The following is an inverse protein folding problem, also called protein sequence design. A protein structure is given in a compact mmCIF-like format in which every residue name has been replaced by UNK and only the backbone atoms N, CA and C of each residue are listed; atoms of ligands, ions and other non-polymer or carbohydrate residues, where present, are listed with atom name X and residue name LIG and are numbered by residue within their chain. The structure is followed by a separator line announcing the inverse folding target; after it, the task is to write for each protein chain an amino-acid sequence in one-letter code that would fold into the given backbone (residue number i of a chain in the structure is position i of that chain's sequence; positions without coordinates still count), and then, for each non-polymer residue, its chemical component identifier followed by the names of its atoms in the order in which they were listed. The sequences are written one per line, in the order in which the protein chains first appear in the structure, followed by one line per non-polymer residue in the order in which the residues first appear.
data_IF_219145315623
#
_entry.id   IF_219145315623
#
_cell.length_a   1.000
_cell.length_b   1.000
_cell.length_c   1.000
_cell.angle_alpha   90.00
_cell.angle_beta   90.00
_cell.angle_gamma   90.00
#
_symmetry.space_group_name_H-M   'P 1'
#
loop_
_entity.id
_entity.type
_entity.pdbx_description
1 polymer ?
#
# COMPACT_ATOMS: atom_id res chain seq x y z
N UNK A 1 -2.65 50.50 12.71
CA UNK A 1 -4.04 50.12 11.98
C UNK A 1 -3.90 49.10 11.21
N UNK A 2 -3.43 49.23 10.25
CA UNK A 2 -3.43 48.33 8.79
C UNK A 2 -2.66 46.72 9.27
N UNK A 3 -1.84 46.72 10.24
CA UNK A 3 -1.12 46.04 10.88
C UNK A 3 -1.94 44.90 11.83
N UNK A 4 -2.74 44.95 11.97
CA UNK A 4 -4.02 44.06 12.83
C UNK A 4 -4.82 43.08 12.06
N UNK A 5 -5.19 43.95 10.80
CA UNK A 5 -5.78 43.64 9.92
C UNK A 5 -4.97 42.51 8.94
N UNK A 6 -3.79 42.03 8.78
CA UNK A 6 -2.86 41.34 8.02
C UNK A 6 -2.71 39.73 8.97
N UNK A 7 -2.42 40.79 10.52
CA UNK A 7 -2.18 39.34 11.46
C UNK A 7 -3.88 38.34 11.83
N UNK A 8 -4.67 39.17 11.49
CA UNK A 8 -6.34 38.49 11.98
C UNK A 8 -6.33 37.18 10.05
N UNK A 9 -5.42 37.99 9.41
CA UNK A 9 -6.00 37.11 8.34
C UNK A 9 -5.25 36.21 7.78
N UNK A 10 -3.84 35.80 8.19
CA UNK A 10 -2.97 34.95 8.66
C UNK A 10 -3.22 34.16 9.72
N UNK A 11 -3.64 34.60 10.90
CA UNK A 11 -4.41 33.26 11.77
C UNK A 11 -5.20 32.62 11.28
N UNK A 12 -6.48 33.44 10.57
CA UNK A 12 -7.44 32.62 9.97
C UNK A 12 -6.58 31.21 8.64
N UNK A 13 -5.52 31.62 8.38
CA UNK A 13 -5.04 30.53 6.94
C UNK A 13 -4.46 29.64 7.65
N UNK A 14 -3.93 29.86 8.57
CA UNK A 14 -2.85 28.83 9.35
C UNK A 14 -3.79 26.89 9.86
N UNK A 15 -5.22 27.36 10.49
CA UNK A 15 -5.60 26.18 11.15
C UNK A 15 -5.89 25.41 10.11
N UNK A 16 -6.86 26.01 8.48
CA UNK A 16 -6.97 25.45 7.75
C UNK A 16 -6.00 24.50 6.90
N UNK A 17 -5.09 24.48 6.83
CA UNK A 17 -3.83 23.89 6.34
C UNK A 17 -3.27 22.83 7.37
N UNK A 18 -3.33 23.24 8.35
CA UNK A 18 -2.74 22.08 9.20
C UNK A 18 -3.95 20.60 9.21
N UNK A 19 -5.38 20.91 9.39
CA UNK A 19 -6.84 20.03 9.99
C UNK A 19 -6.64 19.11 8.50
N UNK A 20 -6.42 19.03 7.14
CA UNK A 20 -6.56 19.19 5.72
C UNK A 20 -5.65 18.02 5.66
N UNK A 21 -4.63 17.81 5.94
CA UNK A 21 -3.35 17.39 5.74
C UNK A 21 -2.70 16.06 6.70
N UNK A 22 -2.83 15.68 7.38
CA UNK A 22 -2.87 14.54 8.51
C UNK A 22 -3.62 14.02 8.56
N UNK A 23 -2.87 12.57 8.16
CA UNK A 23 -4.64 11.10 8.60
C UNK A 23 -4.71 11.04 9.72
N UNK A 24 -6.09 10.41 10.36
CA UNK A 24 -6.02 10.27 11.25
C UNK A 24 -5.63 8.97 11.96
N UNK A 25 -5.33 8.70 13.12
CA UNK A 25 -4.33 7.58 13.95
C UNK A 25 -5.39 6.52 13.43
N UNK A 26 -7.13 6.66 13.57
CA UNK A 26 -7.61 5.41 13.42
C UNK A 26 -7.90 4.93 11.18
N UNK A 27 -7.30 5.79 10.43
CA UNK A 27 -6.79 5.61 9.34
C UNK A 27 -5.59 4.73 9.06
N UNK A 28 -4.87 5.15 10.07
CA UNK A 28 -3.23 5.08 9.30
C UNK A 28 -3.27 3.25 9.84
N UNK A 29 -3.68 3.11 11.41
CA UNK A 29 -4.14 1.69 11.84
C UNK A 29 -4.56 0.71 10.72
N UNK A 30 -6.14 1.25 9.95
CA UNK A 30 -6.78 0.44 9.33
C UNK A 30 -6.02 0.00 8.29
N UNK A 31 -5.28 1.51 7.55
CA UNK A 31 -4.05 0.69 6.31
C UNK A 31 -3.29 -0.04 6.51
N UNK A 32 -2.79 -0.23 8.10
CA UNK A 32 -1.59 -1.08 8.39
C UNK A 32 -2.58 -2.71 8.84
N UNK A 33 -3.13 -2.67 9.44
CA UNK A 33 -4.25 -4.10 9.28
C UNK A 33 -4.12 -4.92 7.69
N UNK A 34 -4.56 -4.11 6.94
CA UNK A 34 -5.13 -4.57 5.28
C UNK A 34 -3.74 -4.69 4.94
N UNK A 35 -2.73 -3.99 5.29
CA UNK A 35 -1.15 -4.45 4.22
C UNK A 35 -0.94 -5.80 5.37
N UNK A 36 -0.82 -5.65 6.32
CA UNK A 36 -1.00 -6.75 7.09
C UNK A 36 -1.22 -7.83 6.27
N UNK A 37 -3.10 -7.90 6.00
CA UNK A 37 -3.73 -9.01 5.17
C UNK A 37 -3.23 -9.19 4.27
N UNK A 38 -2.73 -8.28 3.33
CA UNK A 38 -2.36 -8.73 2.19
C UNK A 38 -0.56 -9.66 1.97
N UNK A 39 -0.06 -8.72 3.14
CA UNK A 39 1.30 -9.82 3.20
C UNK A 39 0.93 -11.22 3.73
N UNK A 40 -0.07 -11.51 3.98
CA UNK A 40 -0.33 -13.01 5.15
C UNK A 40 -0.76 -13.65 3.85
N UNK A 41 -1.53 -13.47 2.90
CA UNK A 41 -1.93 -13.72 1.57
C UNK A 41 -0.79 -14.40 0.81
N UNK A 42 0.58 -12.97 0.45
CA UNK A 42 1.37 -13.38 -0.31
C UNK A 42 1.85 -14.23 0.36
N UNK A 43 2.74 -14.68 1.74
CA UNK A 43 3.40 -15.56 2.47
C UNK A 43 2.77 -16.83 2.41
N UNK A 44 1.62 -16.78 2.46
CA UNK A 44 0.72 -17.98 2.42
C UNK A 44 0.26 -18.67 1.22
N UNK A 45 0.54 -18.19 -0.14
CA UNK A 45 0.29 -18.33 -1.26
C UNK A 45 1.70 -19.12 -2.18
N UNK A 46 2.71 -18.07 -0.99
CA UNK A 46 4.03 -18.60 -2.37
C UNK A 46 4.30 -19.94 -2.51
N UNK A 47 4.45 -20.44 -1.08
CA UNK A 47 3.78 -22.27 -0.71
C UNK A 47 3.13 -23.05 -2.04
N UNK A 48 1.99 -21.90 -2.53
CA UNK A 48 1.31 -23.21 -3.58
C UNK A 48 1.71 -22.70 -4.76
N UNK A 49 2.36 -21.69 -4.99
CA UNK A 49 2.77 -21.52 -6.78
C UNK A 49 4.55 -21.99 -6.70
N UNK A 50 5.21 -21.96 -5.81
CA UNK A 50 6.59 -22.21 -5.97
C UNK A 50 6.63 -22.99 -6.69
N UNK A 51 7.14 -22.98 -7.76
CA UNK A 51 7.81 -24.52 -8.59
C UNK A 51 9.40 -23.80 -9.48
N UNK A 52 10.17 -24.79 -8.42
CA UNK A 52 11.56 -24.35 -8.82
C UNK A 52 12.13 -24.29 -10.14
N UNK A 53 11.64 -24.74 -10.83
CA UNK A 53 12.01 -24.53 -12.52
C UNK A 53 11.64 -22.78 -12.89
N UNK A 54 10.02 -22.47 -12.50
CA UNK A 54 9.76 -21.17 -12.98
C UNK A 54 10.49 -19.90 -12.60
N UNK A 55 10.63 -18.86 -13.18
CA UNK A 55 11.30 -17.78 -12.58
C UNK A 55 10.62 -17.07 -11.94
N UNK A 56 11.01 -16.83 -10.52
CA UNK A 56 10.72 -15.86 -9.04
C UNK A 56 10.09 -15.02 -9.88
N UNK A 57 9.98 -14.15 -10.68
CA UNK A 57 9.32 -12.83 -10.55
C UNK A 57 7.94 -13.28 -11.52
N UNK A 58 7.70 -14.09 -12.20
CA UNK A 58 6.58 -15.39 -12.58
C UNK A 58 5.46 -15.80 -11.40
N UNK A 59 6.24 -16.01 -10.29
CA UNK A 59 5.56 -17.00 -9.63
C UNK A 59 5.23 -15.50 -8.71
N UNK A 60 6.36 -14.25 -8.56
CA UNK A 60 5.41 -13.66 -7.57
C UNK A 60 4.27 -12.40 -8.16
N UNK A 61 4.05 -12.54 -9.84
CA UNK A 61 2.89 -11.76 -10.14
C UNK A 61 1.49 -13.18 -9.48
N UNK A 62 2.14 -14.43 -9.77
CA UNK A 62 1.05 -15.26 -9.58
C UNK A 62 -0.01 -15.22 -8.43
N UNK A 63 1.05 -14.61 -7.32
CA UNK A 63 1.00 -14.77 -6.12
C UNK A 63 0.04 -14.13 -5.30
N UNK A 64 0.39 -12.30 -6.47
CA UNK A 64 -0.48 -11.44 -6.26
C UNK A 64 -1.50 -11.37 -6.82
N UNK A 65 -1.36 -11.66 -7.66
CA UNK A 65 -3.10 -12.16 -8.41
C UNK A 65 -4.08 -12.83 -7.84
N UNK A 66 -3.36 -14.07 -6.84
CA UNK A 66 -4.35 -14.79 -5.76
C UNK A 66 -4.67 -13.69 -4.83
N UNK A 67 -3.66 -12.70 -4.48
CA UNK A 67 -4.29 -12.04 -3.27
C UNK A 67 -4.96 -10.83 -3.87
N UNK A 68 -5.55 -10.49 -4.65
CA UNK A 68 -6.37 -9.21 -5.44
C UNK A 68 -7.76 -9.08 -4.48
N UNK A 69 -8.02 -10.08 -4.27
CA UNK A 69 -9.15 -9.33 -3.06
C UNK A 69 -8.72 -8.43 -1.77
N UNK A 70 -7.41 -9.10 -1.51
CA UNK A 70 -6.64 -8.38 -0.58
C UNK A 70 -6.11 -6.75 -0.75
N UNK A 71 -5.87 -6.61 -1.94
CA UNK A 71 -4.82 -5.43 -2.69
C UNK A 71 -6.05 -4.61 -3.07
N UNK A 72 -7.61 -5.39 -3.70
CA UNK A 72 -8.30 -4.63 -3.82
C UNK A 72 -8.95 -3.07 -2.26
N UNK A 73 -9.33 -4.62 -1.36
CA UNK A 73 -9.50 -3.93 -0.03
C UNK A 73 -8.45 -2.30 0.56
N UNK A 74 -7.26 -2.67 0.13
CA UNK A 74 -5.99 -1.58 0.61
C UNK A 74 -6.11 -0.58 -0.05
N UNK A 75 -6.48 -0.77 -1.52
CA UNK A 75 -6.62 0.29 -2.46
C UNK A 75 -7.91 1.32 -2.24
N UNK A 76 -8.94 0.28 -2.21
CA UNK A 76 -9.88 1.42 -1.79
C UNK A 76 -9.92 2.37 -0.35
N UNK A 77 -9.46 1.48 0.38
CA UNK A 77 -9.43 2.40 1.72
C UNK A 77 -8.45 3.27 1.39
N UNK A 78 -7.19 3.04 1.04
CA UNK A 78 -5.99 3.91 1.22
C UNK A 78 -6.16 4.81 0.02
N UNK A 79 -6.34 4.68 -0.85
CA UNK A 79 -6.56 5.81 -2.32
C UNK A 79 -7.62 5.57 -2.62
N UNK A 80 -8.95 6.20 -2.11
CA UNK A 80 -10.29 6.02 -2.76
C UNK A 80 -10.30 6.81 -4.11
N UNK A 81 -10.84 6.58 -5.21
CA UNK A 81 -11.04 7.12 -6.25
C UNK A 81 -9.58 6.95 -6.80
N UNK A 82 -9.02 5.09 -7.19
CA UNK A 82 -7.75 5.26 -7.64
C UNK A 82 -7.54 4.92 -8.87
N UNK A 83 -6.86 5.53 -9.91
CA UNK A 83 -6.95 5.58 -11.11
C UNK A 83 -6.43 3.95 -11.47
N UNK A 84 -6.37 3.73 -13.11
CA UNK A 84 -6.03 2.26 -12.85
C UNK A 84 -4.23 2.51 -12.95
N UNK A 85 -3.72 2.99 -13.35
CA UNK A 85 -2.29 4.06 -12.88
C UNK A 85 -1.98 3.10 -11.91
N UNK A 86 -2.92 4.15 -10.80
CA UNK A 86 -2.27 3.45 -9.04
C UNK A 86 -2.67 2.38 -8.89
N UNK A 87 -3.51 1.82 -9.33
CA UNK A 87 -4.32 0.61 -9.02
C UNK A 87 -3.25 -0.50 -9.76
N UNK A 88 -2.63 -0.23 -10.75
CA UNK A 88 -1.91 -0.67 -10.97
C UNK A 88 -0.44 -0.99 -10.45
N UNK A 89 -0.05 0.12 -9.86
CA UNK A 89 1.22 0.06 -9.17
C UNK A 89 0.94 -0.71 -7.51
N UNK A 90 -0.03 -0.41 -7.21
CA UNK A 90 0.03 -1.07 -6.06
C UNK A 90 -0.10 -2.89 -6.34
N UNK A 91 -0.31 -3.38 -7.14
CA UNK A 91 -0.42 -4.98 -7.73
C UNK A 91 0.93 -5.02 -8.28
N UNK A 92 1.71 -3.78 -8.97
CA UNK A 92 3.06 -4.34 -9.08
C UNK A 92 3.71 -4.25 -7.90
N UNK A 93 3.58 -3.48 -6.88
CA UNK A 93 4.16 -3.20 -5.85
C UNK A 93 4.07 -4.98 -4.44
N UNK A 94 2.99 -5.10 -5.13
CA UNK A 94 2.72 -6.47 -4.11
C UNK A 94 3.22 -7.87 -5.15
N UNK A 95 3.18 -7.78 -6.20
CA UNK A 95 4.22 -8.63 -6.93
C UNK A 95 5.74 -8.40 -6.78
N UNK A 96 6.46 -7.63 -6.46
CA UNK A 96 7.89 -7.10 -5.76
C UNK A 96 7.82 -7.92 -4.76
N UNK A 97 6.80 -7.62 -3.82
CA UNK A 97 7.06 -7.89 -2.22
C UNK A 97 6.74 -9.89 -2.13
N UNK A 98 5.95 -10.51 -3.15
CA UNK A 98 6.20 -11.96 -3.21
C UNK A 98 7.24 -12.07 -3.62
N UNK A 99 7.64 -11.72 -4.94
CA UNK A 99 9.13 -12.63 -5.36
C UNK A 99 10.15 -12.41 -4.16
N UNK A 100 10.13 -11.57 -3.26
CA UNK A 100 10.89 -11.19 -2.50
C UNK A 100 10.72 -12.62 -1.15
N UNK A 101 9.59 -12.92 -1.29
CA UNK A 101 8.57 -14.56 -0.32
C UNK A 101 9.58 -15.27 -0.97
N UNK A 102 9.41 -15.25 -2.09
CA UNK A 102 9.98 -16.39 -3.10
C UNK A 102 11.37 -16.58 -3.07
N UNK A 103 11.77 -15.65 -2.97
CA UNK A 103 13.85 -15.84 -2.82
C UNK A 103 14.12 -16.20 -1.58
N UNK A 104 13.38 -15.59 -0.34
CA UNK A 104 13.48 -16.02 0.90
C UNK A 104 13.33 -17.70 0.96
N UNK A 105 11.91 -17.85 0.39
CA UNK A 105 11.46 -19.58 0.76
C UNK A 105 12.54 -20.32 -0.21
N UNK A 106 13.48 -19.53 -1.23
CA UNK A 106 14.83 -20.72 -2.24
C UNK A 106 15.89 -20.62 -1.21
N UNK A 107 16.15 -19.64 -0.23
CA UNK A 107 17.03 -19.33 0.45
C UNK A 107 18.25 -18.60 -0.14
N UNK A 108 18.17 -17.93 -1.08
CA UNK A 108 18.71 -16.76 -1.46
C UNK A 108 18.26 -14.79 -1.63
N UNK A 109 17.65 -15.35 -0.33
CA UNK A 109 17.31 -13.84 -0.26
C UNK A 109 18.80 -12.83 0.39
N UNK A 110 18.53 -11.65 -0.18
CA UNK A 110 19.43 -10.45 -0.09
C UNK A 110 19.08 -9.68 1.19
#
# INVERSE_FOLDING_TARGET
MKLKSIWAVLALVAPCLGACQLPTNVAIKRIDELRQAQDACLKDNVAQFEEPTTDVRQIGRYVAMSCTTQTDKLVQYAVPYATRQEYAAFQNDAAVRATRYVLSARGTAS
#
